data_IF_047279516415
#
_entry.id   IF_047279516415
#
_cell.length_a   1.000
_cell.length_b   1.000
_cell.length_c   1.000
_cell.angle_alpha   90.00
_cell.angle_beta   90.00
_cell.angle_gamma   90.00
#
_symmetry.space_group_name_H-M   'P 1'
#
loop_
_entity.id
_entity.type
_entity.pdbx_description
1 polymer ?
#
# COMPACT_ATOMS: atom_id res chain seq x y z
N UNK A 1 -10.90 25.61 0.03
CA UNK A 1 -9.97 24.49 -0.60
C UNK A 1 -8.26 24.93 -0.03
N UNK A 2 -8.05 26.45 -0.09
CA UNK A 2 -6.35 27.00 -0.16
C UNK A 2 -6.57 26.39 1.45
N UNK A 3 -7.57 26.10 2.49
CA UNK A 3 -6.89 26.38 4.20
C UNK A 3 -6.75 24.66 3.72
N UNK A 4 -7.80 23.97 3.67
CA UNK A 4 -7.53 22.43 3.64
C UNK A 4 -6.60 21.89 3.73
N UNK A 5 -5.88 22.00 2.00
CA UNK A 5 -4.63 21.82 1.80
C UNK A 5 -3.78 22.40 2.37
N UNK A 6 -3.56 23.65 2.96
CA UNK A 6 -2.75 23.91 3.80
C UNK A 6 -2.44 23.08 5.19
N UNK A 7 -3.59 23.08 5.70
CA UNK A 7 -3.65 22.33 6.59
C UNK A 7 -3.38 20.38 6.77
N UNK A 8 -3.78 19.56 5.57
CA UNK A 8 -2.94 18.85 5.17
C UNK A 8 -1.83 18.82 4.84
N UNK A 9 -0.85 20.14 4.19
CA UNK A 9 0.00 19.86 4.13
C UNK A 9 1.09 20.26 5.67
N UNK A 10 0.48 21.01 6.48
CA UNK A 10 1.43 21.14 7.92
C UNK A 10 1.55 19.40 8.26
N UNK A 11 0.03 19.18 8.22
CA UNK A 11 -0.01 17.74 9.13
C UNK A 11 0.75 16.59 8.35
N UNK A 12 1.20 16.88 7.17
CA UNK A 12 2.31 15.95 6.48
C UNK A 12 3.17 16.05 6.87
N UNK A 13 4.07 17.86 7.08
CA UNK A 13 5.40 18.24 7.32
C UNK A 13 5.32 17.32 9.01
N UNK A 14 4.47 17.74 9.51
CA UNK A 14 4.38 17.18 11.43
C UNK A 14 4.60 15.93 10.90
N UNK A 15 3.94 14.90 10.30
CA UNK A 15 4.27 13.39 10.29
C UNK A 15 5.80 13.15 9.84
N UNK A 16 6.24 13.54 9.10
CA UNK A 16 8.01 13.48 8.29
C UNK A 16 8.93 14.16 9.27
N UNK A 17 8.35 14.99 10.23
CA UNK A 17 9.15 15.18 11.19
C UNK A 17 9.08 14.56 12.43
N UNK A 18 7.92 14.06 12.36
CA UNK A 18 7.88 13.00 13.88
C UNK A 18 8.72 11.53 13.32
N UNK A 19 8.69 11.30 12.19
CA UNK A 19 9.27 10.41 11.22
C UNK A 19 10.60 10.22 11.70
N UNK A 20 11.11 11.35 11.41
CA UNK A 20 12.29 12.04 11.29
C UNK A 20 13.55 11.66 12.58
N UNK A 21 12.64 12.31 13.82
CA UNK A 21 12.84 12.29 15.25
C UNK A 21 13.04 10.75 15.29
N UNK A 22 12.22 9.91 15.17
CA UNK A 22 12.13 8.33 15.26
C UNK A 22 13.27 7.86 14.79
N UNK A 23 13.43 8.40 13.52
CA UNK A 23 15.22 8.13 13.10
C UNK A 23 16.27 8.10 13.67
N UNK A 24 16.20 9.19 14.33
CA UNK A 24 17.18 9.86 15.33
C UNK A 24 17.12 8.60 16.74
N UNK A 25 16.24 8.97 17.05
CA UNK A 25 15.96 8.29 18.49
C UNK A 25 14.81 6.85 18.37
N UNK A 26 15.83 6.40 17.62
CA UNK A 26 15.01 4.82 17.95
C UNK A 26 14.24 4.57 19.33
N UNK A 27 13.19 4.15 19.30
CA UNK A 27 12.42 3.42 20.58
C UNK A 27 13.40 2.34 20.56
N UNK A 28 13.25 1.45 21.88
CA UNK A 28 13.25 0.06 22.00
C UNK A 28 13.07 -0.12 20.79
N UNK A 29 13.70 -1.55 20.00
CA UNK A 29 12.90 -2.23 18.80
C UNK A 29 11.74 -3.27 19.26
N UNK A 30 11.74 -3.44 20.42
CA UNK A 30 10.59 -4.13 21.26
C UNK A 30 9.40 -3.54 20.46
N UNK A 31 9.41 -2.07 20.93
CA UNK A 31 8.30 -1.43 21.15
C UNK A 31 7.59 -1.06 19.53
N UNK A 32 8.12 -1.42 19.01
CA UNK A 32 8.25 -0.88 17.49
C UNK A 32 7.78 -2.57 16.81
N UNK A 33 8.65 -3.33 16.85
CA UNK A 33 8.08 -4.89 16.55
C UNK A 33 7.03 -5.29 16.80
N UNK A 34 7.00 -5.70 18.28
CA UNK A 34 5.69 -6.18 19.24
C UNK A 34 4.33 -5.96 18.44
N UNK A 35 4.22 -4.81 18.38
CA UNK A 35 2.83 -4.70 17.65
C UNK A 35 2.67 -5.76 16.09
N UNK A 36 3.55 -5.34 15.59
CA UNK A 36 3.69 -6.41 14.43
C UNK A 36 3.80 -8.10 14.09
N UNK A 37 4.40 -8.24 15.09
CA UNK A 37 4.63 -10.10 16.29
C UNK A 37 3.66 -10.05 16.60
N UNK A 38 2.52 -9.67 17.55
CA UNK A 38 1.62 -10.17 17.87
C UNK A 38 0.53 -9.89 16.85
N UNK A 39 0.25 -8.95 15.58
CA UNK A 39 -0.54 -9.11 14.57
C UNK A 39 0.05 -10.42 13.57
N UNK A 40 1.17 -10.63 13.27
CA UNK A 40 1.43 -11.79 12.74
C UNK A 40 1.46 -12.94 13.26
N UNK A 41 1.45 -12.99 14.48
CA UNK A 41 1.59 -14.36 15.54
C UNK A 41 2.80 -15.10 15.31
N UNK A 42 3.72 -13.97 15.33
CA UNK A 42 5.40 -14.70 14.69
C UNK A 42 6.20 -14.15 16.32
N UNK A 43 7.08 -15.01 16.66
CA UNK A 43 7.59 -14.70 18.02
C UNK A 43 8.58 -13.60 18.09
N UNK A 44 8.89 -13.07 18.78
CA UNK A 44 9.59 -11.61 18.58
C UNK A 44 11.60 -12.08 18.69
N UNK A 45 11.99 -11.39 18.02
CA UNK A 45 13.15 -12.01 17.64
C UNK A 45 14.10 -11.80 18.43
N UNK A 46 14.20 -10.63 19.86
CA UNK A 46 15.47 -10.60 20.45
C UNK A 46 15.47 -11.90 21.71
N UNK A 47 14.06 -12.87 21.75
CA UNK A 47 14.31 -13.96 22.16
C UNK A 47 15.26 -15.13 21.87
N UNK A 48 15.39 -15.43 20.81
CA UNK A 48 16.43 -15.80 19.60
C UNK A 48 17.76 -15.71 19.93
N UNK A 49 18.26 -14.77 21.34
CA UNK A 49 19.98 -14.32 21.68
C UNK A 49 20.53 -13.62 20.35
N UNK A 50 21.75 -13.42 20.19
CA UNK A 50 22.49 -12.40 19.43
C UNK A 50 22.15 -12.36 17.62
N UNK A 51 21.76 -13.46 17.49
CA UNK A 51 20.84 -13.86 16.09
C UNK A 51 19.56 -12.96 16.23
N UNK A 52 18.82 -13.24 16.74
CA UNK A 52 17.31 -12.81 17.40
C UNK A 52 17.21 -10.90 17.17
N UNK A 53 18.61 -10.83 18.11
CA UNK A 53 18.76 -8.93 18.16
C UNK A 53 18.96 -8.18 16.83
N UNK A 54 19.96 -9.19 16.14
CA UNK A 54 20.26 -8.59 14.64
C UNK A 54 19.42 -8.46 14.07
N UNK A 55 18.39 -9.44 14.08
CA UNK A 55 17.08 -9.55 13.16
C UNK A 55 15.99 -8.35 13.29
N UNK A 56 15.93 -8.57 14.45
CA UNK A 56 15.14 -7.55 15.35
C UNK A 56 15.87 -6.10 14.60
N UNK A 57 16.97 -5.92 14.62
CA UNK A 57 17.42 -4.40 13.96
C UNK A 57 17.17 -4.33 12.42
N UNK A 58 17.31 -4.91 11.89
CA UNK A 58 17.25 -5.58 10.14
C UNK A 58 15.47 -5.13 10.22
N UNK A 59 14.33 -5.43 10.95
CA UNK A 59 13.20 -5.39 10.88
C UNK A 59 13.36 -4.20 11.05
N UNK A 60 13.53 -3.38 12.07
CA UNK A 60 13.21 -2.19 12.64
C UNK A 60 13.79 -0.97 11.74
N UNK A 61 14.54 -1.37 11.11
CA UNK A 61 15.51 -0.22 10.24
C UNK A 61 14.83 -0.08 9.01
N UNK A 62 14.16 -1.49 8.22
CA UNK A 62 13.81 -1.30 7.05
C UNK A 62 12.03 -1.02 7.00
N UNK A 63 11.70 -1.04 8.63
CA UNK A 63 10.17 -0.37 9.00
C UNK A 63 10.33 0.91 8.61
N UNK A 64 11.56 1.07 9.54
CA UNK A 64 11.72 2.76 9.44
C UNK A 64 11.63 3.56 8.12
N UNK A 65 12.29 2.88 7.58
CA UNK A 65 12.90 3.24 6.37
C UNK A 65 11.76 3.12 5.53
N UNK A 66 10.94 2.35 5.24
CA UNK A 66 9.64 2.40 4.72
C UNK A 66 9.01 3.46 5.36
N UNK A 67 8.59 3.40 6.26
CA UNK A 67 7.58 4.93 7.31
C UNK A 67 8.15 6.07 6.94
N UNK A 68 9.54 6.22 6.86
CA UNK A 68 9.91 7.59 6.47
C UNK A 68 9.40 7.78 4.97
N UNK A 69 9.81 6.55 4.25
CA UNK A 69 9.73 7.19 2.92
C UNK A 69 8.66 7.22 2.43
N UNK A 70 7.63 6.67 3.36
CA UNK A 70 6.16 7.12 2.71
C UNK A 70 5.50 8.40 3.56
N UNK A 71 6.30 8.57 4.50
CA UNK A 71 5.84 10.40 5.08
C UNK A 71 6.32 11.12 4.33
N UNK A 72 7.95 10.77 3.37
CA UNK A 72 8.12 11.86 2.39
C UNK A 72 7.34 11.87 1.31
N UNK A 73 7.14 11.28 0.97
CA UNK A 73 5.67 10.55 -0.27
C UNK A 73 4.37 11.50 -0.32
N UNK A 74 4.32 11.27 0.86
CA UNK A 74 3.07 12.05 0.81
C UNK A 74 3.06 13.53 1.19
N UNK A 75 3.83 13.78 1.70
CA UNK A 75 4.69 15.19 1.69
C UNK A 75 4.85 15.69 0.59
N UNK A 76 5.71 15.32 -0.42
CA UNK A 76 5.90 15.97 -1.75
C UNK A 76 4.92 15.56 -2.43
N UNK A 77 3.79 14.80 -2.55
CA UNK A 77 2.35 14.73 -3.04
C UNK A 77 1.58 16.39 -2.76
N UNK A 78 1.64 16.45 -1.10
CA UNK A 78 0.47 17.16 -0.79
C UNK A 78 1.12 19.03 -1.38
N UNK A 79 2.68 19.19 -1.24
CA UNK A 79 3.06 20.10 -1.71
C UNK A 79 2.76 20.53 -3.22
N UNK A 80 3.17 19.32 -3.99
CA UNK A 80 2.84 19.05 -5.25
C UNK A 80 1.26 19.93 -5.62
N UNK A 81 0.23 19.48 -5.11
CA UNK A 81 -1.26 19.37 -5.23
C UNK A 81 -1.55 21.04 -4.43
N UNK A 82 -0.69 21.62 -3.35
CA UNK A 82 -1.04 22.67 -2.82
C UNK A 82 -0.85 23.62 -4.06
N UNK A 83 1.24 23.37 -4.77
CA UNK A 83 1.15 23.83 -5.56
C UNK A 83 0.53 24.56 -6.62
N UNK A 84 -0.49 23.20 -7.34
CA UNK A 84 -1.10 23.31 -8.38
C UNK A 84 -2.80 23.96 -8.02
N UNK A 85 -2.76 23.86 -6.63
CA UNK A 85 -4.08 24.46 -6.52
C UNK A 85 -3.58 26.06 -6.35
N UNK A 86 -2.74 26.65 -5.75
CA UNK A 86 -2.61 28.22 -5.75
C UNK A 86 -1.87 28.50 -7.10
N UNK A 87 -1.13 27.76 -8.08
CA UNK A 87 -0.73 28.51 -9.50
C UNK A 87 -2.41 28.68 -10.16
N UNK A 88 -3.43 27.61 -10.11
CA UNK A 88 -4.60 27.54 -10.78
C UNK A 88 -5.24 29.19 -10.40
N UNK A 89 -5.33 29.35 -9.14
CA UNK A 89 -5.99 30.39 -8.16
C UNK A 89 -5.34 31.33 -9.09
N UNK A 90 -3.75 31.64 -9.16
CA UNK A 90 -3.19 33.18 -9.92
C UNK A 90 -3.33 33.14 -10.91
N UNK A 91 -3.92 32.41 -11.87
CA UNK A 91 -3.75 32.49 -12.98
C UNK A 91 -5.50 32.82 -13.49
N UNK A 92 -6.31 33.46 -12.75
CA UNK A 92 -7.58 32.87 -12.55
C UNK A 92 -8.45 32.08 -13.74
N UNK A 93 -7.93 30.70 -13.56
CA UNK A 93 -8.58 29.89 -13.80
C UNK A 93 -10.32 29.93 -13.57
N UNK A 94 -11.17 30.10 -14.20
CA UNK A 94 -12.37 30.61 -14.08
C UNK A 94 -12.88 29.72 -12.68
N UNK A 95 -13.83 29.59 -12.04
CA UNK A 95 -14.48 29.13 -11.38
C UNK A 95 -15.64 27.69 -11.60
N UNK A 96 -15.73 27.51 -13.25
CA UNK A 96 -15.73 26.70 -13.92
C UNK A 96 -14.74 25.71 -14.52
N UNK A 97 -13.77 25.81 -14.12
CA UNK A 97 -12.71 24.68 -14.86
C UNK A 97 -13.30 22.76 -14.36
N UNK A 98 -12.47 22.29 -14.95
CA UNK A 98 -12.60 20.96 -14.80
C UNK A 98 -12.11 20.87 -13.42
N UNK A 99 -11.25 21.60 -12.48
CA UNK A 99 -11.17 21.80 -11.48
C UNK A 99 -12.17 22.09 -10.46
N UNK A 100 -12.84 22.58 -11.07
CA UNK A 100 -14.02 23.62 -10.31
C UNK A 100 -15.09 22.30 -9.10
N UNK A 101 -15.41 22.41 -8.14
CA UNK A 101 -16.17 21.67 -7.61
C UNK A 101 -17.28 21.59 -7.53
N UNK A 102 -17.97 20.60 -7.95
CA UNK A 102 -19.66 20.89 -7.90
C UNK A 102 -20.51 21.65 -6.68
N UNK A 103 -21.06 22.92 -6.95
CA UNK A 103 -21.93 23.12 -6.24
C UNK A 103 -22.62 22.59 -4.83
N UNK A 104 -22.20 22.40 -3.82
CA UNK A 104 -22.67 21.09 -2.94
C UNK A 104 -22.00 19.46 -2.58
N UNK A 105 -20.52 19.92 -3.33
CA UNK A 105 -19.62 18.83 -3.23
C UNK A 105 -18.79 18.96 -2.46
N UNK A 106 -18.60 20.45 -1.01
CA UNK A 106 -17.28 20.47 0.07
C UNK A 106 -16.01 19.32 0.59
N UNK A 107 -17.20 18.31 0.28
CA UNK A 107 -15.84 16.83 0.84
C UNK A 107 -14.96 16.50 -0.50
N UNK A 108 -15.95 16.77 -1.60
CA UNK A 108 -14.60 16.03 -2.59
C UNK A 108 -13.43 16.60 -2.93
N UNK A 109 -12.91 17.50 -2.46
CA UNK A 109 -11.61 18.37 -2.45
C UNK A 109 -10.67 17.58 -1.55
N UNK A 110 -11.33 17.70 -0.13
CA UNK A 110 -10.73 16.44 1.10
C UNK A 110 -10.81 15.51 0.09
N UNK A 111 -11.88 14.73 0.02
CA UNK A 111 -11.36 12.94 -0.76
C UNK A 111 -10.35 12.79 -1.00
N UNK A 112 -10.35 14.08 -2.48
CA UNK A 112 -8.99 13.69 -3.66
C UNK A 112 -7.75 14.14 -2.65
N UNK A 113 -7.92 14.80 -2.03
CA UNK A 113 -6.60 15.78 -1.01
C UNK A 113 -6.13 14.40 0.02
N UNK A 114 -6.69 13.46 0.32
CA UNK A 114 -6.67 12.16 1.46
C UNK A 114 -5.97 11.37 0.25
N UNK A 115 -6.39 10.73 -0.82
CA UNK A 115 -6.25 9.92 -1.51
C UNK A 115 -4.80 10.05 -2.65
N UNK A 116 -4.83 11.27 -2.45
CA UNK A 116 -3.49 11.85 -3.37
C UNK A 116 -2.02 11.50 -2.60
N UNK A 117 -2.20 12.14 -0.77
CA UNK A 117 -1.55 12.07 -0.30
C UNK A 117 -1.55 10.59 0.13
N UNK A 118 -2.40 9.65 0.59
CA UNK A 118 -2.14 8.02 0.27
C UNK A 118 -1.40 7.83 -0.75
N UNK A 119 -1.63 7.53 -1.63
CA UNK A 119 -1.17 7.61 -3.50
C UNK A 119 0.39 7.71 -2.75
N UNK A 120 0.49 9.33 -2.38
CA UNK A 120 2.23 9.38 -2.71
C UNK A 120 2.78 8.73 -1.25
N UNK A 121 2.24 8.44 -0.28
CA UNK A 121 2.95 7.24 1.18
C UNK A 121 3.09 5.90 0.48
N UNK A 122 1.84 5.57 0.04
CA UNK A 122 2.07 4.40 -0.80
C UNK A 122 3.20 4.08 -1.93
N UNK A 123 3.48 5.14 -3.06
CA UNK A 123 4.02 5.24 -3.84
C UNK A 123 5.57 5.11 -3.47
N UNK A 124 5.68 5.76 -2.52
CA UNK A 124 7.26 6.10 -1.83
C UNK A 124 7.66 4.78 -0.83
N UNK A 125 6.72 4.30 -0.03
CA UNK A 125 6.92 3.21 0.17
C UNK A 125 7.38 1.86 -0.18
N UNK A 126 6.47 2.25 -1.41
CA UNK A 126 6.70 0.59 -2.82
C UNK A 126 8.14 1.01 -3.05
N UNK A 127 8.60 2.01 -3.70
CA UNK A 127 9.62 2.39 -4.21
C UNK A 127 10.69 1.99 -3.27
N UNK A 128 11.02 2.37 -2.08
CA UNK A 128 11.95 2.03 -0.96
C UNK A 128 11.87 0.76 -0.83
N UNK A 129 10.63 -0.42 -0.57
CA UNK A 129 10.82 -1.34 -0.29
C UNK A 129 11.39 -2.60 -1.70
N UNK A 130 10.98 -1.99 -2.94
CA UNK A 130 11.40 -2.45 -3.96
C UNK A 130 12.62 -2.34 -4.21
N UNK A 131 13.28 -1.40 -3.80
CA UNK A 131 15.07 -1.49 -3.95
C UNK A 131 15.38 -1.75 -2.95
N UNK A 132 15.24 -1.96 -1.78
CA UNK A 132 15.74 -3.12 -0.69
C UNK A 132 15.39 -4.69 -1.36
N UNK A 133 14.36 -4.82 -1.95
CA UNK A 133 14.19 -6.24 -2.30
C UNK A 133 15.17 -6.25 -3.51
N UNK A 134 15.41 -5.51 -4.43
CA UNK A 134 16.42 -5.74 -5.32
C UNK A 134 18.14 -5.14 -5.11
N UNK A 135 18.22 -5.37 -3.79
CA UNK A 135 19.65 -5.76 -3.15
C UNK A 135 19.88 -7.08 -3.42
N UNK A 136 20.64 -7.57 -3.98
CA UNK A 136 21.34 -8.69 -4.07
C UNK A 136 22.05 -9.48 -2.94
N UNK A 137 21.85 -10.81 -2.61
CA UNK A 137 22.13 -11.54 -1.92
C UNK A 137 23.77 -11.53 -1.53
N UNK A 138 24.20 -11.50 -0.25
CA UNK A 138 25.77 -11.90 -0.13
C UNK A 138 25.67 -13.15 -0.29
N UNK A 139 26.86 -13.40 -1.51
CA UNK A 139 27.30 -14.71 -1.98
C UNK A 139 28.01 -15.23 -0.86
N UNK A 140 27.18 -16.49 -0.49
CA UNK A 140 27.93 -17.47 0.60
C UNK A 140 26.94 -17.69 2.13
N UNK A 141 25.99 -16.79 1.72
CA UNK A 141 24.98 -17.12 2.90
C UNK A 141 24.14 -18.15 3.29
N UNK A 142 24.27 -18.60 4.53
CA UNK A 142 22.93 -19.24 4.38
C UNK A 142 21.97 -19.60 4.17
N UNK A 143 21.07 -20.40 3.23
CA UNK A 143 19.71 -19.47 2.79
C UNK A 143 18.85 -20.89 2.67
N UNK A 144 17.70 -20.42 3.80
CA UNK A 144 16.25 -21.14 4.09
C UNK A 144 15.80 -20.37 2.34
N UNK A 145 14.87 -21.79 1.95
CA UNK A 145 13.98 -21.49 1.01
C UNK A 145 12.66 -22.13 1.20
N UNK A 146 11.58 -21.65 0.69
CA UNK A 146 10.49 -22.90 0.31
C UNK A 146 10.21 -23.98 -0.29
N UNK A 147 9.15 -24.89 0.20
CA UNK A 147 9.14 -25.89 -0.63
C UNK A 147 7.65 -25.31 -1.96
N UNK A 148 6.93 -24.30 -1.80
CA UNK A 148 6.41 -23.77 -2.54
C UNK A 148 6.67 -21.73 -3.09
N UNK A 149 6.40 -21.68 -4.25
CA UNK A 149 6.54 -20.33 -4.86
C UNK A 149 5.33 -19.58 -4.45
N UNK A 150 5.58 -18.47 -3.77
CA UNK A 150 4.39 -17.54 -3.38
C UNK A 150 3.47 -17.07 -4.49
N UNK A 151 2.41 -17.04 -4.20
CA UNK A 151 1.95 -16.30 -5.22
C UNK A 151 0.86 -15.07 -4.58
N UNK A 152 0.32 -14.18 -5.23
CA UNK A 152 -0.80 -12.82 -4.97
C UNK A 152 -1.75 -13.09 -3.63
N UNK A 153 -2.33 -14.02 -4.29
CA UNK A 153 -3.61 -14.91 -3.15
C UNK A 153 -2.67 -15.21 -1.87
N UNK A 154 -1.89 -15.64 -1.36
CA UNK A 154 -1.31 -15.75 -0.35
C UNK A 154 -0.85 -14.50 0.71
N UNK A 155 -0.96 -13.68 0.34
CA UNK A 155 -0.67 -12.08 0.84
C UNK A 155 -2.34 -11.06 0.49
N UNK A 156 -2.57 -11.03 -0.31
CA UNK A 156 -3.67 -9.96 -0.86
C UNK A 156 -5.07 -11.30 -0.65
N UNK A 157 -6.10 -11.15 -0.25
CA UNK A 157 -7.67 -11.81 -0.51
C UNK A 157 -7.59 -11.05 -1.92
N UNK A 158 -8.51 -11.98 -2.48
CA UNK A 158 -9.05 -12.11 -3.87
C UNK A 158 -10.29 -11.19 -4.07
N UNK A 159 -10.84 -10.99 -2.81
CA UNK A 159 -11.87 -9.86 -3.03
C UNK A 159 -11.33 -8.12 -3.19
N UNK A 160 -10.40 -8.38 -2.50
CA UNK A 160 -9.63 -6.60 -2.25
C UNK A 160 -8.91 -6.73 -3.69
N UNK A 161 -7.96 -7.93 -4.70
CA UNK A 161 -7.67 -7.31 -6.00
C UNK A 161 -9.21 -7.59 -6.66
N UNK A 162 -10.07 -8.17 -7.12
CA UNK A 162 -11.28 -7.73 -7.59
C UNK A 162 -12.06 -6.66 -7.23
N UNK A 163 -11.55 -6.17 -6.39
CA UNK A 163 -12.35 -4.89 -6.04
C UNK A 163 -11.32 -3.86 -6.94
N UNK A 164 -10.70 -3.88 -6.77
CA UNK A 164 -9.57 -2.77 -7.82
C UNK A 164 -10.08 -2.94 -9.31
N UNK A 165 -9.72 -3.96 -9.78
CA UNK A 165 -9.82 -4.38 -11.29
C UNK A 165 -11.29 -3.80 -11.55
N UNK A 166 -12.81 -4.03 -10.42
CA UNK A 166 -13.85 -3.20 -10.75
C UNK A 166 -14.15 -2.02 -10.85
N UNK A 167 -13.05 -1.48 -9.88
CA UNK A 167 -13.28 0.13 -9.40
C UNK A 167 -12.55 0.49 -11.07
N UNK A 168 -11.72 0.42 -11.26
CA UNK A 168 -10.87 0.65 -12.21
C UNK A 168 -11.93 0.35 -13.32
N UNK A 169 -12.12 -0.67 -14.00
CA UNK A 169 -12.94 -1.03 -14.59
C UNK A 169 -14.48 0.05 -14.88
N UNK A 170 -15.05 0.49 -13.72
CA UNK A 170 -16.15 1.29 -13.58
C UNK A 170 -15.37 2.84 -13.87
N UNK A 171 -14.51 3.22 -13.58
CA UNK A 171 -14.06 4.55 -13.96
C UNK A 171 -13.68 4.69 -15.52
N UNK A 172 -13.39 3.50 -16.06
CA UNK A 172 -13.14 3.22 -17.96
C UNK A 172 -14.56 3.15 -17.78
N UNK A 173 -15.51 2.72 -17.51
CA UNK A 173 -16.64 3.06 -18.39
C UNK A 173 -17.50 4.46 -18.43
N UNK A 174 -17.41 4.52 -16.80
CA UNK A 174 -17.57 5.82 -16.73
C UNK A 174 -17.13 7.17 -18.00
N UNK A 175 -15.63 7.01 -18.18
CA UNK A 175 -15.15 8.16 -19.06
C UNK A 175 -15.34 8.06 -20.21
N UNK A 176 -15.67 6.44 -20.62
CA UNK A 176 -16.18 5.65 -22.01
C UNK A 176 -17.80 6.43 -22.44
N UNK A 177 -18.33 6.27 -21.12
CA UNK A 177 -20.02 7.11 -21.69
C UNK A 177 -19.51 8.32 -21.21
N UNK A 178 -18.95 9.03 -21.00
CA UNK A 178 -18.64 10.84 -21.45
C UNK A 178 -18.11 10.51 -23.00
N UNK A 179 -17.61 9.88 -23.69
CA UNK A 179 -16.79 10.37 -24.50
C UNK A 179 -17.97 10.18 -25.81
N UNK A 180 -18.97 8.76 -25.63
CA UNK A 180 -19.55 8.30 -26.14
C UNK A 180 -20.97 10.16 -26.22
N UNK A 181 -21.13 10.04 -25.11
CA UNK A 181 -22.20 11.46 -25.05
C UNK A 181 -21.83 12.71 -25.21
N UNK A 182 -19.91 12.54 -25.60
CA UNK A 182 -19.90 14.01 -25.99
C UNK A 182 -19.62 14.15 -27.95
N UNK A 183 -19.60 12.97 -28.49
CA UNK A 183 -19.55 12.57 -29.97
C UNK A 183 -21.01 12.24 -30.16
N UNK A 184 -22.13 12.57 -29.50
CA UNK A 184 -23.58 12.81 -29.78
C UNK A 184 -23.83 13.85 -29.89
N UNK A 185 -23.01 15.03 -29.09
CA UNK A 185 -23.47 16.40 -28.67
C UNK A 185 -24.00 16.78 -27.44
N UNK A 186 -24.13 15.36 -26.92
CA UNK A 186 -24.96 15.93 -25.41
C UNK A 186 -23.94 16.16 -23.96
N UNK A 187 -22.69 16.61 -24.61
CA UNK A 187 -21.43 17.23 -23.83
C UNK A 187 -20.89 17.99 -24.64
N UNK A 188 -19.69 18.59 -24.14
CA UNK A 188 -18.80 19.47 -24.48
C UNK A 188 -17.11 18.32 -24.33
N UNK A 189 -16.80 18.43 -25.73
CA UNK A 189 -15.32 17.47 -25.31
C UNK A 189 -14.35 17.58 -24.17
N UNK A 190 -14.10 19.27 -24.05
CA UNK A 190 -13.81 19.56 -23.22
C UNK A 190 -14.05 18.67 -21.53
N UNK A 191 -15.76 18.25 -21.39
CA UNK A 191 -15.51 17.70 -20.20
C UNK A 191 -15.23 16.38 -20.12
N UNK A 192 -14.41 15.40 -21.21
CA UNK A 192 -14.54 14.12 -21.39
C UNK A 192 -12.99 13.93 -21.35
N UNK A 193 -11.65 15.03 -21.31
CA UNK A 193 -10.48 15.18 -20.98
C UNK A 193 -9.82 14.65 -20.44
N UNK A 194 -10.22 15.55 -18.78
CA UNK A 194 -9.64 14.73 -17.42
C UNK A 194 -10.33 14.00 -17.22
N UNK A 195 -11.48 13.27 -16.99
CA UNK A 195 -12.24 11.99 -17.35
C UNK A 195 -11.21 11.08 -17.71
N UNK A 196 -11.42 10.78 -18.98
CA UNK A 196 -10.61 10.43 -20.41
C UNK A 196 -9.06 9.57 -19.72
N UNK A 197 -8.35 11.21 -19.19
CA UNK A 197 -7.02 11.05 -19.31
C UNK A 197 -6.49 10.16 -17.63
N UNK A 198 -7.49 10.48 -16.43
CA UNK A 198 -7.92 9.63 -15.28
C UNK A 198 -7.85 8.34 -15.58
N UNK A 199 -8.86 7.77 -16.39
CA UNK A 199 -9.51 6.85 -16.84
C UNK A 199 -8.02 5.74 -17.39
N UNK A 200 -7.29 6.46 -18.23
CA UNK A 200 -6.32 5.98 -18.64
C UNK A 200 -5.03 5.56 -17.79
N UNK A 201 -4.59 6.90 -17.05
CA UNK A 201 -3.43 6.56 -16.01
C UNK A 201 -4.05 5.43 -14.78
N UNK A 202 -5.64 4.95 -14.79
CA UNK A 202 -5.54 4.17 -14.02
C UNK A 202 -5.49 2.63 -14.00
N UNK A 203 -5.75 2.46 -15.76
CA UNK A 203 -4.95 1.26 -16.23
C UNK A 203 -3.92 0.72 -16.65
N UNK A 204 -3.33 2.51 -16.71
CA UNK A 204 -2.07 1.81 -16.87
C UNK A 204 -1.18 1.71 -15.10
N UNK A 205 -1.95 2.51 -14.45
CA UNK A 205 -1.38 2.16 -13.12
C UNK A 205 -1.90 0.77 -12.62
N UNK A 206 -3.33 -0.19 -12.80
CA UNK A 206 -3.71 -0.63 -13.16
C UNK A 206 -2.41 -2.66 -13.60
N UNK A 207 -1.94 -2.24 -14.76
CA UNK A 207 -1.45 -3.14 -15.54
C UNK A 207 0.34 -3.47 -15.02
N UNK A 208 0.98 -1.96 -14.74
CA UNK A 208 1.99 -1.76 -13.70
C UNK A 208 2.11 -2.54 -12.38
N UNK A 209 0.82 -2.27 -11.48
CA UNK A 209 0.79 -3.22 -10.44
C UNK A 209 0.75 -4.30 -10.33
N UNK A 210 0.11 -4.98 -11.38
CA UNK A 210 0.19 -6.27 -12.09
C UNK A 210 1.53 -6.84 -12.32
N UNK A 211 2.38 -6.20 -12.69
CA UNK A 211 3.89 -6.27 -13.27
C UNK A 211 4.50 -5.99 -12.13
N UNK A 212 4.57 -5.42 -10.76
CA UNK A 212 5.32 -5.12 -10.11
C UNK A 212 4.99 -6.39 -9.07
N UNK A 213 3.56 -6.58 -8.66
CA UNK A 213 3.23 -7.79 -7.55
C UNK A 213 4.42 -9.04 -8.46
N UNK A 214 4.06 -9.43 -9.77
CA UNK A 214 5.11 -10.73 -9.42
C UNK A 214 6.36 -10.67 -9.93
N UNK A 215 7.04 -9.13 -10.04
CA UNK A 215 8.30 -9.05 -10.17
C UNK A 215 8.85 -8.85 -8.33
N UNK A 216 8.19 -8.34 -7.43
CA UNK A 216 8.36 -8.81 -6.36
C UNK A 216 7.95 -10.04 -5.78
N UNK A 217 7.34 -11.19 -6.38
CA UNK A 217 6.72 -11.83 -5.70
C UNK A 217 7.97 -13.27 -6.22
N UNK A 218 8.87 -13.22 -7.58
CA UNK A 218 9.20 -13.71 -7.94
C UNK A 218 11.21 -13.18 -7.68
N UNK A 219 10.85 -11.98 -6.62
CA UNK A 219 12.39 -11.80 -6.14
C UNK A 219 12.37 -12.73 -4.83
N UNK A 220 13.78 -13.42 -5.36
CA UNK A 220 14.24 -14.24 -3.77
C UNK A 220 15.19 -13.93 -2.91
N UNK A 221 14.41 -14.29 -1.33
CA UNK A 221 14.80 -13.64 -0.19
C UNK A 221 15.81 -14.56 0.26
N UNK A 222 16.77 -13.78 0.74
CA UNK A 222 17.93 -14.29 1.50
C UNK A 222 17.59 -14.23 2.84
N UNK A 223 17.76 -15.36 2.99
CA UNK A 223 16.96 -15.88 4.87
C UNK A 223 17.99 -17.02 5.45
N UNK A 224 18.56 -16.31 6.18
CA UNK A 224 19.45 -17.45 7.32
C UNK A 224 19.00 -17.96 7.99
N UNK A 225 17.69 -18.33 8.56
CA UNK A 225 16.66 -19.07 9.40
C UNK A 225 15.42 -18.62 8.52
N UNK A 226 14.45 -20.13 9.53
CA UNK A 226 13.03 -20.04 8.81
C UNK A 226 12.25 -18.69 9.36
N UNK A 227 12.84 -18.38 10.31
CA UNK A 227 11.96 -17.32 11.60
C UNK A 227 12.31 -15.83 10.54
N UNK A 228 13.69 -15.60 10.74
CA UNK A 228 14.23 -14.62 9.57
C UNK A 228 12.89 -14.77 7.73
N UNK A 229 12.54 -15.33 7.14
CA UNK A 229 11.67 -15.82 6.09
C UNK A 229 10.04 -15.20 6.58
N UNK A 230 9.99 -15.63 7.51
CA UNK A 230 8.96 -15.55 7.93
C UNK A 230 8.43 -13.82 8.33
N UNK A 231 9.43 -13.39 8.51
CA UNK A 231 9.55 -11.91 8.94
C UNK A 231 9.27 -11.05 7.47
N UNK A 232 10.10 -11.51 6.68
CA UNK A 232 10.19 -11.06 5.16
C UNK A 232 9.23 -11.38 4.83
N UNK A 233 8.31 -12.27 4.74
CA UNK A 233 6.87 -12.39 4.12
C UNK A 233 5.63 -11.81 5.05
N UNK A 234 6.07 -11.30 6.21
CA UNK A 234 5.05 -10.24 6.48
C UNK A 234 5.19 -9.02 6.16
N UNK A 235 6.56 -8.38 5.74
CA UNK A 235 7.12 -7.01 5.15
C UNK A 235 6.52 -7.38 3.78
N UNK A 236 6.72 -8.56 3.14
CA UNK A 236 6.14 -8.52 1.77
C UNK A 236 4.91 -8.52 1.53
N UNK A 237 4.13 -8.41 2.62
CA UNK A 237 2.59 -9.10 2.71
C UNK A 237 2.04 -7.46 2.43
N UNK A 238 2.38 -6.49 3.64
CA UNK A 238 2.21 -5.02 3.55
C UNK A 238 2.47 -4.70 2.34
N UNK A 239 3.61 -4.83 2.12
CA UNK A 239 4.02 -4.11 0.53
C UNK A 239 2.75 -4.70 -0.71
N UNK A 240 3.10 -5.56 -0.75
CA UNK A 240 1.68 -5.57 -1.77
C UNK A 240 0.54 -5.35 -1.45
N UNK A 241 0.00 -5.29 -0.27
CA UNK A 241 -1.79 -4.58 -0.18
C UNK A 241 -1.31 -3.41 -0.28
N UNK A 242 -0.40 -2.56 0.39
CA UNK A 242 -0.26 -0.79 0.38
C UNK A 242 -0.12 -0.27 -1.43
N UNK A 243 0.67 -1.44 -2.52
CA UNK A 243 0.69 -1.27 -3.60
C UNK A 243 -0.90 -1.59 -4.05
N UNK A 244 -1.35 -2.45 -4.14
CA UNK A 244 -3.64 -3.22 -4.12
C UNK A 244 -4.25 -1.37 -4.34
N UNK A 245 -3.83 -0.99 -2.62
CA UNK A 245 -4.47 0.24 -1.87
C UNK A 245 -4.63 1.35 -2.89
N UNK A 246 -3.45 1.56 -3.55
CA UNK A 246 -3.27 2.30 -3.76
C UNK A 246 -3.79 3.06 -5.24
N UNK A 247 -3.93 2.19 -6.42
CA UNK A 247 -5.04 2.29 -7.62
C UNK A 247 -6.58 2.33 -7.44
N UNK A 248 -7.05 1.41 -6.35
CA UNK A 248 -7.86 1.31 -5.54
C UNK A 248 -8.48 2.70 -4.81
N UNK A 249 -7.49 3.95 -4.19
CA UNK A 249 -8.24 4.98 -3.70
C UNK A 249 -8.42 5.67 -4.82
N UNK A 250 -7.42 5.74 -5.95
CA UNK A 250 -7.45 6.71 -7.05
C UNK A 250 -8.74 6.67 -8.08
N UNK A 251 -8.72 4.77 -8.05
CA UNK A 251 -9.92 4.56 -9.05
C UNK A 251 -11.80 5.16 -8.05
N UNK A 252 -11.05 4.99 -7.07
CA UNK A 252 -12.50 5.35 -6.14
C UNK A 252 -12.97 7.22 -6.47
N UNK A 253 -12.12 7.60 -6.55
CA UNK A 253 -12.04 8.77 -6.02
C UNK A 253 -12.32 9.44 -7.98
N UNK A 254 -11.77 9.00 -8.86
CA UNK A 254 -12.24 8.85 -10.30
C UNK A 254 -13.42 8.64 -10.67
N UNK A 255 -13.80 7.72 -10.19
CA UNK A 255 -15.24 7.03 -10.31
C UNK A 255 -16.35 7.95 -9.50
N UNK A 256 -15.98 8.88 -8.34
CA UNK A 256 -16.94 9.12 -8.04
C UNK A 256 -17.33 10.78 -8.59
N UNK A 257 -15.77 11.03 -9.04
CA UNK A 257 -16.16 12.33 -9.82
C UNK A 257 -16.38 12.09 -11.50
N UNK A 258 -16.35 10.89 -12.09
CA UNK A 258 -17.02 10.85 -13.70
C UNK A 258 -18.38 10.62 -13.89
N UNK A 259 -18.54 9.40 -12.24
CA UNK A 259 -20.25 8.95 -12.88
C UNK A 259 -21.34 9.62 -12.70
N UNK A 260 -20.98 10.41 -11.92
CA UNK A 260 -22.27 11.32 -11.67
C UNK A 260 -22.54 12.32 -13.38
N UNK A 261 -21.03 13.23 -13.71
CA UNK A 261 -21.22 13.61 -14.95
C UNK A 261 -21.60 12.83 -16.26
N UNK A 262 -21.30 11.49 -16.15
CA UNK A 262 -21.51 10.41 -16.89
C UNK A 262 -23.09 10.01 -16.93
N UNK A 263 -23.67 10.01 -15.94
CA UNK A 263 -25.35 9.64 -15.63
C UNK A 263 -25.87 10.65 -15.79
N UNK A 264 -25.67 12.32 -15.79
CA UNK A 264 -26.19 13.81 -16.33
C UNK A 264 -26.49 14.14 -17.66
N UNK A 265 -25.19 13.53 -18.38
CA UNK A 265 -25.02 13.39 -19.59
C UNK A 265 -26.18 12.48 -20.52
N UNK A 266 -26.46 11.73 -19.61
CA UNK A 266 -27.40 10.62 -20.54
C UNK A 266 -28.94 11.02 -19.74
N UNK A 267 -28.77 12.10 -19.53
CA UNK A 267 -30.36 12.28 -18.75
C UNK A 267 -30.74 11.45 -17.49
N UNK A 268 -29.68 10.66 -16.94
CA UNK A 268 -30.41 9.84 -16.00
C UNK A 268 -29.82 10.25 -14.42
N UNK A 269 -29.62 11.84 -14.57
CA UNK A 269 -29.08 13.21 -12.91
C UNK A 269 -30.60 12.94 -12.52
N UNK A 270 -30.78 12.24 -11.04
CA UNK A 270 -31.92 11.95 -10.65
C UNK A 270 -32.66 11.18 -10.86
N UNK A 271 -32.54 9.91 -11.05
CA UNK A 271 -32.93 8.69 -11.10
C UNK A 271 -32.17 8.21 -10.22
N UNK A 272 -32.72 7.79 -8.90
CA UNK A 272 -32.59 6.98 -7.47
C UNK A 272 -31.61 5.89 -8.14
N UNK A 273 -31.59 4.84 -9.24
CA UNK A 273 -30.67 3.74 -9.24
C UNK A 273 -29.70 4.24 -9.67
N UNK A 274 -29.49 5.46 -10.86
CA UNK A 274 -28.26 5.54 -11.24
C UNK A 274 -27.30 6.63 -10.40
N UNK A 275 -28.18 6.82 -9.36
CA UNK A 275 -27.58 7.79 -7.96
C UNK A 275 -26.92 6.78 -6.94
N UNK A 276 -27.78 5.64 -6.74
CA UNK A 276 -27.30 4.57 -5.79
C UNK A 276 -26.32 3.37 -6.33
N UNK A 277 -26.42 2.87 -7.38
CA UNK A 277 -25.38 2.58 -7.74
C UNK A 277 -23.88 2.33 -7.79
N UNK A 278 -23.33 3.78 -8.18
CA UNK A 278 -22.16 4.40 -8.10
C UNK A 278 -21.61 4.18 -6.36
N UNK A 279 -22.78 4.59 -5.42
CA UNK A 279 -22.87 4.77 -3.88
C UNK A 279 -22.11 3.58 -3.16
N UNK A 280 -23.13 2.15 -3.62
CA UNK A 280 -23.33 1.27 -3.73
C UNK A 280 -22.13 0.57 -3.84
N UNK A 281 -21.31 0.45 -4.53
CA UNK A 281 -20.31 0.05 -5.22
C UNK A 281 -18.87 0.71 -4.47
N UNK A 282 -18.79 2.21 -4.41
CA UNK A 282 -17.94 2.65 -3.33
C UNK A 282 -18.29 2.12 -1.76
N UNK A 283 -19.42 1.72 -1.28
CA UNK A 283 -20.14 1.71 0.03
C UNK A 283 -19.24 -0.14 0.20
N UNK A 284 -19.48 -0.95 -0.55
CA UNK A 284 -18.59 -2.03 -0.85
C UNK A 284 -16.90 -1.85 -1.30
N UNK A 285 -16.33 -1.13 -1.78
CA UNK A 285 -15.12 -0.88 -2.33
C UNK A 285 -14.76 -0.50 -0.87
N UNK A 286 -15.20 0.59 -0.10
CA UNK A 286 -14.94 1.20 1.39
C UNK A 286 -14.94 0.10 2.57
N UNK A 287 -16.31 -0.99 2.18
CA UNK A 287 -16.01 -2.00 3.38
C UNK A 287 -14.93 -3.27 2.91
N UNK A 288 -14.44 -3.32 1.89
CA UNK A 288 -13.27 -3.62 1.33
C UNK A 288 -12.62 -3.36 1.78
N UNK A 289 -11.98 -1.86 1.52
CA UNK A 289 -10.86 -1.10 2.01
C UNK A 289 -10.93 -1.29 3.55
N UNK A 290 -11.63 -1.04 4.38
CA UNK A 290 -12.05 -0.90 6.22
C UNK A 290 -11.41 -2.23 6.14
N UNK A 291 -12.38 -3.55 5.64
CA UNK A 291 -11.53 -4.97 5.84
C UNK A 291 -10.43 -4.95 5.75
N UNK A 292 -9.83 -4.50 4.51
CA UNK A 292 -8.52 -4.77 4.24
C UNK A 292 -7.37 -3.98 5.52
N UNK A 293 -7.92 -2.79 5.96
CA UNK A 293 -7.14 -1.98 7.21
C UNK A 293 -7.38 -3.19 8.80
N UNK A 294 -8.62 -3.48 8.57
CA UNK A 294 -9.14 -4.02 9.84
C UNK A 294 -8.48 -5.62 10.20
N UNK A 295 -8.12 -6.81 9.00
CA UNK A 295 -7.73 -7.51 8.95
C UNK A 295 -6.17 -7.30 8.57
N UNK A 296 -4.91 -7.95 9.30
CA UNK A 296 -3.66 -7.65 8.98
C UNK A 296 -3.33 -9.24 8.07
N UNK A 297 -2.90 -8.26 7.04
CA UNK A 297 -2.29 -8.83 5.90
C UNK A 297 -1.00 -9.96 6.57
N UNK A 298 -0.40 -10.10 7.45
CA UNK A 298 0.32 -10.36 8.40
C UNK A 298 0.00 -11.95 8.49
N UNK A 299 -1.41 -11.93 9.02
CA UNK A 299 -2.57 -12.89 9.27
C UNK A 299 -2.48 -13.83 8.29
N UNK A 300 -3.08 -13.56 7.35
CA UNK A 300 -3.03 -14.53 6.14
C UNK A 300 -1.87 -15.24 5.35
N UNK A 301 -0.03 -14.20 5.58
CA UNK A 301 0.39 -14.82 4.96
C UNK A 301 1.30 -16.26 6.06
N UNK A 302 0.78 -15.75 7.09
CA UNK A 302 1.29 -16.64 8.64
C UNK A 302 0.21 -18.04 8.20
N UNK A 303 -1.10 -17.44 7.70
CA UNK A 303 -2.06 -19.00 7.87
C UNK A 303 -1.87 -20.12 6.49
N UNK A 304 -1.13 -19.31 5.40
CA UNK A 304 -0.67 -20.22 3.95
C UNK A 304 0.56 -20.09 3.66
N UNK A 305 1.31 -19.59 4.63
CA UNK A 305 2.90 -19.98 4.03
C UNK A 305 3.43 -20.51 5.37
N UNK A 306 3.00 -20.77 6.52
CA UNK A 306 3.55 -20.92 8.01
C UNK A 306 2.82 -22.17 8.23
N UNK A 307 1.81 -22.56 8.30
CA UNK A 307 1.10 -23.26 9.54
C UNK A 307 1.22 -24.31 10.21
N UNK A 308 2.70 -24.46 9.97
CA UNK A 308 3.45 -25.23 11.25
C UNK A 308 4.26 -24.62 11.90
N UNK A 309 3.79 -23.10 12.25
CA UNK A 309 4.94 -22.43 13.09
C UNK A 309 5.18 -22.80 14.20
N UNK A 310 4.47 -23.43 15.11
CA UNK A 310 4.64 -23.93 16.11
C UNK A 310 6.12 -25.19 15.76
N UNK A 311 6.08 -25.78 15.14
CA UNK A 311 7.14 -26.58 14.78
C UNK A 311 8.91 -25.77 14.86
N UNK A 312 8.53 -24.47 14.18
CA UNK A 312 9.37 -23.64 13.87
C UNK A 312 9.96 -22.99 15.17
N UNK A 313 9.04 -22.79 16.21
CA UNK A 313 9.55 -22.64 17.70
C UNK A 313 10.52 -23.60 18.35
N UNK A 314 10.01 -24.77 18.09
CA UNK A 314 10.78 -26.27 18.97
C UNK A 314 12.23 -26.44 18.79
N UNK A 315 12.40 -26.45 17.15
CA UNK A 315 13.50 -26.71 16.24
C UNK A 315 14.43 -25.56 16.79
N UNK A 316 14.35 -24.22 16.88
CA UNK A 316 15.48 -23.49 17.04
C UNK A 316 16.31 -23.75 18.66
N UNK A 317 15.75 -24.28 19.60
CA UNK A 317 16.00 -24.95 21.19
C UNK A 317 16.66 -25.99 20.84
N UNK A 318 16.49 -26.69 19.89
CA UNK A 318 16.79 -27.99 20.02
C UNK A 318 18.71 -28.04 18.94
N UNK A 319 18.54 -27.41 18.71
CA UNK A 319 19.63 -27.02 18.03
C UNK A 319 20.99 -26.15 18.15
N UNK A 320 20.59 -25.50 19.31
CA UNK A 320 21.59 -24.27 20.52
C UNK A 320 22.35 -24.75 20.90
N UNK A 321 21.47 -25.91 21.81
CA UNK A 321 22.38 -26.89 22.66
C UNK A 321 22.28 -28.00 22.37
N UNK A 322 23.32 -28.82 21.75
CA UNK A 322 23.98 -29.82 21.79
C UNK A 322 25.32 -29.63 22.58
N UNK A 323 25.56 -29.23 24.08
CA UNK A 323 26.45 -28.93 24.57
C UNK A 323 27.60 -29.89 23.76
N UNK A 324 28.51 -29.95 23.37
CA UNK A 324 29.65 -30.78 22.52
C UNK A 324 30.08 -31.80 23.72
N UNK A 325 29.77 -32.80 23.60
CA UNK A 325 29.52 -33.85 24.62
C UNK A 325 31.26 -33.93 24.58
N UNK A 326 32.11 -33.68 25.81
CA UNK A 326 33.60 -33.17 25.88
C UNK A 326 33.85 -34.61 25.24
N UNK A 327 34.70 -34.86 24.48
CA UNK A 327 35.35 -36.17 24.28
C UNK A 327 36.47 -36.22 25.44
N UNK A 328 35.91 -36.50 26.36
CA UNK A 328 36.86 -36.62 27.93
C UNK A 328 38.37 -37.74 26.68
N UNK A 329 39.59 -36.93 26.80
CA UNK A 329 40.71 -37.35 26.25
C UNK A 329 41.21 -38.48 26.88
N UNK A 330 41.33 -40.11 26.28
CA UNK A 330 41.47 -40.96 27.58
C UNK A 330 42.98 -40.55 27.97
N UNK A 331 43.50 -40.98 28.73
CA UNK A 331 44.65 -40.88 29.46
C UNK A 331 45.61 -42.49 28.50
N UNK A 332 46.97 -41.32 27.71
CA UNK A 332 47.27 -41.93 26.80
C UNK A 332 48.31 -42.82 27.66
N UNK A 333 48.78 -44.07 27.49
CA UNK A 333 49.63 -44.97 28.25
C UNK A 333 51.37 -44.66 28.18
#
# INVERSE_FOLDING_TARGET
>A
MVVVWSVLTGLSLLQVVRRLVAVRRPPSGERVVEPLALRAGLPMPASSGARGAALQERVVERMLRRDLAAACGGLVVAVLVLAVVLVARATGVPDGSPVAVPDGADWLPLLLAVALLLAGRATASALVAGHQALQQPVLGAPRVARVRSPHLADYVPHPETGAVRLVVGLSAAAAAGLAVAASVGRVAWSVVVAPAAAAAVLVVALVALELVCRRVLAQQQPAGSALELAWDDVLRGQLLRDLVSLPLLLALVTCLQTWPTAATAWGLGGSAPVTWLPLLVMGLAVAVLVSALVRPAERRSRERLWPDTEALLVGEDVHGIRPGTGMAAGPTP
#
